data_IF_340208991772
#
_entry.id   IF_340208991772
#
_cell.length_a   1.000
_cell.length_b   1.000
_cell.length_c   1.000
_cell.angle_alpha   90.00
_cell.angle_beta   90.00
_cell.angle_gamma   90.00
#
_symmetry.space_group_name_H-M   'P 1'
#
loop_
_entity.id
_entity.type
_entity.pdbx_description
1 polymer ?
#
# COMPACT_ATOMS: atom_id res chain seq x y z
N UNK A 1 13.54 4.57 -17.27
CA UNK A 1 11.87 4.97 -16.22
C UNK A 1 11.58 5.76 -15.14
N UNK A 2 10.60 5.94 -14.88
CA UNK A 2 10.33 7.45 -14.00
C UNK A 2 9.56 7.11 -12.86
N UNK A 3 9.86 6.88 -11.43
CA UNK A 3 9.55 6.44 -10.29
C UNK A 3 8.24 7.63 -9.89
N UNK A 4 7.19 6.80 -9.77
CA UNK A 4 5.46 7.94 -9.28
C UNK A 4 5.96 8.53 -8.17
N UNK A 5 6.85 7.67 -6.82
CA UNK A 5 6.56 8.26 -6.08
C UNK A 5 7.50 9.70 -5.57
N UNK A 6 8.68 9.56 -6.51
CA UNK A 6 9.55 10.41 -6.18
C UNK A 6 10.18 11.04 -7.77
N UNK A 7 9.51 11.28 -8.59
CA UNK A 7 9.61 11.73 -10.21
C UNK A 7 11.00 11.94 -10.67
N UNK A 8 11.75 10.56 -10.44
CA UNK A 8 13.35 10.73 -10.22
C UNK A 8 13.63 9.30 -11.15
N UNK A 9 14.46 9.53 -11.99
CA UNK A 9 15.19 8.17 -12.98
C UNK A 9 14.79 6.97 -11.99
N UNK A 10 14.26 5.91 -12.50
CA UNK A 10 14.70 4.48 -11.67
C UNK A 10 15.90 3.86 -12.78
N UNK A 11 16.89 3.45 -12.33
CA UNK A 11 17.75 2.97 -12.75
C UNK A 11 17.41 1.18 -12.78
N UNK A 12 18.04 0.51 -13.81
CA UNK A 12 18.04 -1.13 -14.01
C UNK A 12 18.54 -1.76 -12.41
N UNK A 13 19.33 -1.53 -11.64
CA UNK A 13 19.78 -1.81 -10.38
C UNK A 13 19.31 -1.67 -9.52
N UNK A 14 18.22 -0.78 -9.19
CA UNK A 14 17.03 0.04 -8.44
C UNK A 14 15.83 -0.78 -8.75
N UNK A 15 15.56 -0.63 -10.00
CA UNK A 15 14.28 -1.32 -10.12
C UNK A 15 13.25 -1.82 -10.01
N UNK A 16 12.25 -1.75 -9.39
CA UNK A 16 11.40 -2.95 -8.64
C UNK A 16 10.38 -2.81 -9.86
N UNK A 17 9.60 -3.52 -10.43
CA UNK A 17 8.37 -3.73 -11.34
C UNK A 17 6.73 -4.01 -10.31
N UNK A 18 5.72 -3.20 -10.74
CA UNK A 18 4.37 -3.03 -9.25
C UNK A 18 3.59 -2.03 -9.87
N UNK A 19 2.35 -2.14 -10.19
CA UNK A 19 1.31 -1.80 -10.66
C UNK A 19 1.59 -1.09 -12.17
N UNK A 20 2.41 -2.07 -12.93
CA UNK A 20 2.50 -2.07 -14.12
C UNK A 20 3.51 -0.69 -14.46
N UNK A 21 3.87 0.09 -13.78
CA UNK A 21 5.31 0.85 -13.31
C UNK A 21 6.18 0.25 -12.62
N UNK A 22 7.50 1.07 -12.79
CA UNK A 22 9.05 1.33 -12.30
C UNK A 22 8.97 1.80 -11.42
N UNK A 23 9.41 1.55 -9.92
CA UNK A 23 9.70 2.10 -8.62
C UNK A 23 11.32 2.07 -8.25
N UNK A 24 11.19 2.94 -7.45
CA UNK A 24 12.52 2.16 -6.71
C UNK A 24 12.14 1.77 -5.21
N UNK A 25 13.29 0.82 -5.01
CA UNK A 25 13.43 -0.39 -3.41
C UNK A 25 12.14 0.57 -2.64
N UNK A 26 12.62 1.60 -2.29
CA UNK A 26 12.60 2.76 -1.17
C UNK A 26 11.48 3.76 -1.22
N UNK A 27 10.85 3.47 -2.50
CA UNK A 27 9.46 4.57 -3.01
C UNK A 27 8.72 3.58 -2.99
N UNK A 28 8.58 2.52 -2.99
CA UNK A 28 7.26 1.40 -3.14
C UNK A 28 7.11 1.14 -1.51
N UNK A 29 6.63 2.11 -1.38
CA UNK A 29 6.03 1.71 0.37
C UNK A 29 4.77 2.58 0.58
N UNK A 30 3.79 1.91 1.51
CA UNK A 30 2.43 2.33 2.08
C UNK A 30 2.35 3.62 1.90
N UNK A 31 1.29 4.31 1.44
CA UNK A 31 1.31 5.77 1.53
C UNK A 31 0.90 6.11 3.09
N UNK A 32 0.00 5.42 3.22
CA UNK A 32 -0.43 5.41 4.94
C UNK A 32 0.66 5.58 5.63
N UNK A 33 0.82 4.44 6.07
CA UNK A 33 2.03 4.14 6.81
C UNK A 33 3.70 3.95 6.68
N UNK A 34 3.77 4.44 5.47
CA UNK A 34 5.05 4.49 4.85
C UNK A 34 6.06 3.26 5.26
N UNK A 35 5.50 2.20 5.45
CA UNK A 35 6.43 0.80 4.97
C UNK A 35 6.86 0.51 4.24
N UNK A 36 8.19 0.38 3.72
CA UNK A 36 8.12 -0.64 2.53
C UNK A 36 7.53 -1.66 1.88
N UNK A 37 6.89 -1.94 0.82
CA UNK A 37 6.53 -2.93 0.31
C UNK A 37 7.01 -3.83 -0.21
N UNK A 38 6.55 -5.16 -0.36
CA UNK A 38 7.33 -6.35 -0.97
C UNK A 38 6.48 -6.38 -2.76
N UNK A 39 7.23 -5.91 -3.94
CA UNK A 39 6.60 -5.98 -4.76
C UNK A 39 5.31 -7.23 -5.17
N UNK A 40 4.63 -7.49 -5.56
CA UNK A 40 3.27 -7.81 -5.70
C UNK A 40 2.49 -8.88 -4.75
N UNK A 41 3.02 -7.89 -3.52
CA UNK A 41 2.14 -8.14 -2.69
C UNK A 41 1.82 -6.96 -1.96
N UNK A 42 0.99 -6.43 -2.27
CA UNK A 42 0.53 -5.22 -1.53
C UNK A 42 -1.16 -4.49 -2.88
N UNK A 43 -1.64 -3.96 -1.92
CA UNK A 43 -3.07 -3.22 -2.59
C UNK A 43 -2.80 -1.61 -3.38
N UNK A 44 -3.46 -1.42 -4.20
CA UNK A 44 -2.94 -0.04 -4.85
C UNK A 44 -4.64 0.16 -5.16
N UNK A 45 -4.08 1.60 -4.63
CA UNK A 45 -5.98 2.50 -4.64
C UNK A 45 -5.52 4.11 -5.49
N UNK A 46 -5.96 4.13 -6.82
CA UNK A 46 -5.48 5.35 -7.17
C UNK A 46 -4.18 5.34 -7.99
N UNK A 47 -3.78 4.14 -8.19
CA UNK A 47 -1.82 4.95 -8.28
C UNK A 47 -1.09 4.87 -7.33
N UNK A 48 -1.51 4.65 -6.00
CA UNK A 48 -0.87 4.79 -4.44
C UNK A 48 -0.42 3.35 -4.15
N UNK A 49 0.31 3.08 -3.98
CA UNK A 49 -0.08 1.58 -2.94
C UNK A 49 0.18 1.74 -1.79
N UNK A 50 -0.22 0.58 -1.13
CA UNK A 50 -0.76 0.28 0.37
C UNK A 50 -0.66 -1.08 0.85
N UNK A 51 -0.15 -1.30 2.31
CA UNK A 51 -0.37 -2.46 2.14
C UNK A 51 -1.89 -3.03 2.74
N UNK A 52 -2.01 -4.40 2.13
CA UNK A 52 -3.04 -5.08 1.71
C UNK A 52 -3.65 -5.54 3.41
N UNK A 53 -3.11 -5.59 4.01
CA UNK A 53 -3.76 -5.04 5.98
C UNK A 53 -2.89 -4.61 6.63
N UNK A 54 -3.22 -3.24 7.33
CA UNK A 54 -4.47 -3.03 7.96
C UNK A 54 -5.06 -1.91 6.82
N UNK A 55 -3.91 -1.30 5.96
CA UNK A 55 -3.84 0.28 5.64
C UNK A 55 -5.35 0.17 4.41
N UNK A 56 -5.06 -0.68 3.70
CA UNK A 56 -5.58 -0.73 2.22
C UNK A 56 -7.05 -0.94 2.53
N UNK A 57 -7.02 -2.13 3.71
CA UNK A 57 -8.67 -2.88 3.65
C UNK A 57 -9.67 -1.92 5.09
N UNK A 58 -8.65 -0.85 5.80
CA UNK A 58 -9.74 0.04 6.32
C UNK A 58 -10.04 1.11 5.98
N UNK A 59 -9.46 1.64 4.50
CA UNK A 59 -9.41 2.83 3.92
C UNK A 59 -10.34 2.60 3.13
N UNK A 60 -10.40 1.42 2.35
CA UNK A 60 -10.97 1.47 0.62
C UNK A 60 -11.69 -0.09 0.96
N UNK A 61 -11.74 -1.35 2.15
CA UNK A 61 -12.31 -2.22 2.56
C UNK A 61 -13.97 -2.12 2.65
N UNK A 62 -14.86 -2.92 2.17
CA UNK A 62 -16.46 -2.86 2.56
C UNK A 62 -16.87 -2.31 3.65
N UNK A 63 -17.31 -1.24 3.59
CA UNK A 63 -17.49 -0.54 5.00
C UNK A 63 -18.68 -1.24 4.87
N UNK A 64 -19.18 -2.40 5.53
CA UNK A 64 -20.50 -3.10 6.19
C UNK A 64 -20.62 -2.97 7.52
N UNK A 65 -21.91 -1.90 7.06
CA UNK A 65 -22.72 -1.59 8.42
C UNK A 65 -23.04 -2.35 9.08
N UNK A 66 -22.88 -1.99 10.50
CA UNK A 66 -22.53 -3.74 11.69
C UNK A 66 -22.05 -3.03 13.01
N UNK A 67 -22.47 -2.30 13.34
CA UNK A 67 -22.48 -2.17 14.76
C UNK A 67 -22.13 -3.72 16.03
N UNK A 68 -21.14 -4.02 16.14
CA UNK A 68 -20.62 -4.97 17.18
C UNK A 68 -19.61 -5.45 17.10
N UNK A 69 -18.84 -4.87 17.54
CA UNK A 69 -17.10 -5.05 18.24
C UNK A 69 -17.40 -4.12 19.32
N UNK A 70 -17.84 -4.00 20.59
CA UNK A 70 -17.54 -4.06 21.86
C UNK A 70 -17.28 -5.32 22.76
N UNK A 71 -16.38 -6.40 22.57
CA UNK A 71 -16.15 -7.42 22.84
C UNK A 71 -15.78 -6.98 24.42
N UNK A 72 -16.74 -5.95 24.99
CA UNK A 72 -15.73 -5.25 26.40
C UNK A 72 -16.64 -6.55 27.72
N UNK A 73 -16.58 -7.81 27.58
CA UNK A 73 -17.26 -8.56 28.62
C UNK A 73 -16.48 -8.11 30.16
N UNK A 74 -17.53 -7.49 30.46
CA UNK A 74 -17.43 -7.49 31.86
C UNK A 74 -17.66 -8.53 32.73
N UNK A 75 -17.44 -9.86 33.40
CA UNK A 75 -18.01 -10.33 34.80
C UNK A 75 -17.48 -9.69 35.66
#
# INVERSE_FOLDING_TARGET
MKCPACNKEVYFAERVSSLGQDWHRPCLKCERCKKTLTPGSHCEHQGKPYCENPCYRTLFGPKGYGTVASSHIYN
#
